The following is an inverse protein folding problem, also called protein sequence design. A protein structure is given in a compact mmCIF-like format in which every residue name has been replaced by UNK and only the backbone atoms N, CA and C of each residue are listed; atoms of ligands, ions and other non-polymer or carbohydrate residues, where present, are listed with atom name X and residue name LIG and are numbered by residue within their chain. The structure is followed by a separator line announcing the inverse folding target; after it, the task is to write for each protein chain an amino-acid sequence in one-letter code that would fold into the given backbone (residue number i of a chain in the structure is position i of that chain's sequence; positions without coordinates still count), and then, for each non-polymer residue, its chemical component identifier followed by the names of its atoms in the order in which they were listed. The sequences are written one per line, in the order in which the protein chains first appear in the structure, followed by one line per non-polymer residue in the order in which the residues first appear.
data_IF_764889272731
#
_entry.id   IF_764889272731
#
_cell.length_a   1.000
_cell.length_b   1.000
_cell.length_c   1.000
_cell.angle_alpha   90.00
_cell.angle_beta   90.00
_cell.angle_gamma   90.00
#
_symmetry.space_group_name_H-M   'P 1'
#
loop_
_entity.id
_entity.type
_entity.pdbx_description
1 polymer ?
#
# COMPACT_ATOMS: atom_id res chain seq x y z
N UNK A 1 -34.21 61.95 22.95
CA UNK A 1 -32.91 62.38 23.63
C UNK A 1 -32.81 60.18 23.92
N UNK A 2 -31.47 59.95 23.89
CA UNK A 2 -30.68 60.42 24.80
C UNK A 2 -30.84 60.17 26.65
N UNK A 3 -30.69 60.13 26.87
CA UNK A 3 -28.95 59.36 27.41
C UNK A 3 -28.79 58.30 27.90
N UNK A 4 -27.65 57.77 28.20
CA UNK A 4 -26.64 56.49 28.43
C UNK A 4 -27.06 56.10 30.44
N UNK A 5 -26.27 55.37 30.96
CA UNK A 5 -25.70 53.93 30.60
C UNK A 5 -25.26 53.34 32.09
N UNK A 6 -24.75 52.42 31.42
CA UNK A 6 -23.71 51.49 32.76
C UNK A 6 -23.68 50.97 33.94
N UNK A 7 -23.55 50.04 34.73
CA UNK A 7 -22.72 48.69 34.52
C UNK A 7 -22.49 47.58 35.18
N UNK A 8 -21.91 46.22 35.10
CA UNK A 8 -22.02 45.23 36.06
C UNK A 8 -23.37 44.59 36.31
N UNK A 9 -22.17 42.71 35.93
CA UNK A 9 -21.42 42.25 35.74
C UNK A 9 -20.98 40.81 35.34
N UNK A 10 -19.75 40.43 35.01
CA UNK A 10 -19.74 39.48 33.74
C UNK A 10 -19.66 38.01 34.61
N UNK A 11 -20.22 36.91 34.11
CA UNK A 11 -20.31 35.62 34.53
C UNK A 11 -19.97 34.68 33.50
N UNK A 12 -19.10 33.64 33.45
CA UNK A 12 -18.59 32.64 32.48
C UNK A 12 -20.02 31.74 31.88
N UNK A 13 -19.22 31.34 31.04
CA UNK A 13 -19.40 29.64 30.21
C UNK A 13 -20.79 29.05 30.18
N UNK A 14 -20.31 28.66 28.63
CA UNK A 14 -20.34 27.35 28.31
C UNK A 14 -21.12 26.10 28.29
N UNK A 15 -22.33 25.69 27.14
CA UNK A 15 -22.42 24.46 27.38
C UNK A 15 -23.78 24.62 26.26
N UNK A 16 -23.55 24.35 24.91
CA UNK A 16 -23.46 22.67 24.75
C UNK A 16 -25.13 22.40 24.00
N UNK A 17 -24.85 22.14 22.02
CA UNK A 17 -26.24 22.15 21.84
C UNK A 17 -25.50 21.52 20.19
N UNK A 18 -25.00 20.63 20.10
CA UNK A 18 -25.73 19.20 18.88
C UNK A 18 -25.33 18.65 18.64
N UNK A 19 -25.52 17.42 19.16
CA UNK A 19 -25.06 16.34 18.80
C UNK A 19 -26.31 15.82 18.12
N UNK A 20 -26.13 15.73 16.16
CA UNK A 20 -26.99 14.66 15.38
C UNK A 20 -25.97 14.22 14.33
N UNK A 21 -25.66 12.45 15.26
CA UNK A 21 -25.15 11.42 14.27
C UNK A 21 -25.67 11.54 12.60
N UNK A 22 -24.46 11.15 12.59
CA UNK A 22 -24.65 9.23 11.71
C UNK A 22 -23.33 8.90 10.90
N UNK A 23 -23.25 8.05 10.72
CA UNK A 23 -22.34 6.68 10.72
C UNK A 23 -21.65 6.74 9.16
N UNK A 24 -20.19 6.19 8.56
CA UNK A 24 -20.00 5.36 7.28
C UNK A 24 -19.10 4.25 7.94
N UNK A 25 -19.29 3.24 7.48
CA UNK A 25 -19.17 1.74 8.07
C UNK A 25 -17.53 1.38 8.14
N UNK A 26 -16.78 0.56 8.42
CA UNK A 26 -15.61 -0.51 8.23
C UNK A 26 -16.39 -1.61 7.96
N UNK A 27 -16.56 -2.31 7.16
CA UNK A 27 -16.58 -3.78 6.86
C UNK A 27 -15.71 -4.92 7.59
N UNK A 28 -15.33 -5.66 8.81
CA UNK A 28 -14.55 -6.32 9.03
C UNK A 28 -14.20 -7.03 8.14
N UNK A 29 -13.29 -7.46 7.24
CA UNK A 29 -12.37 -8.21 6.91
C UNK A 29 -11.00 -9.16 8.03
N UNK A 30 -11.11 -9.82 8.70
CA UNK A 30 -10.42 -10.78 8.84
C UNK A 30 -9.09 -10.28 9.61
N UNK A 31 -8.83 -10.51 11.21
CA UNK A 31 -7.71 -11.38 12.00
C UNK A 31 -6.85 -11.14 11.33
N UNK A 32 -5.94 -10.08 11.67
CA UNK A 32 -4.56 -9.93 11.39
C UNK A 32 -3.37 -10.45 12.25
N UNK A 33 -3.23 -11.86 11.99
CA UNK A 33 -2.07 -12.50 12.82
C UNK A 33 -0.97 -12.36 12.09
N UNK A 34 -0.24 -11.26 12.18
CA UNK A 34 1.41 -11.03 11.95
C UNK A 34 2.32 -11.01 12.96
N UNK A 35 3.12 -11.91 13.26
CA UNK A 35 4.53 -11.37 14.75
C UNK A 35 5.33 -11.00 13.08
N UNK A 36 6.01 -9.72 14.11
CA UNK A 36 7.02 -9.51 13.06
C UNK A 36 7.66 -8.06 13.22
N UNK A 37 7.32 -6.93 13.65
CA UNK A 37 8.09 -5.24 13.30
C UNK A 37 8.10 -4.93 14.47
N UNK A 38 9.38 -4.67 14.84
CA UNK A 38 9.81 -3.56 15.65
C UNK A 38 9.12 -2.29 15.64
N UNK A 39 7.71 -2.27 15.95
CA UNK A 39 7.06 -1.06 16.42
C UNK A 39 7.51 -0.24 17.16
N UNK A 40 8.37 0.72 17.12
CA UNK A 40 8.68 1.72 18.37
C UNK A 40 7.45 2.36 19.11
N UNK A 41 7.37 1.78 20.35
CA UNK A 41 5.80 2.59 20.86
C UNK A 41 6.23 3.99 20.96
N UNK A 42 5.47 5.06 21.07
CA UNK A 42 5.21 5.98 20.96
C UNK A 42 4.43 6.44 22.47
N UNK A 43 3.40 5.60 22.79
CA UNK A 43 3.13 5.62 24.11
C UNK A 43 2.76 4.37 25.06
N UNK A 44 2.71 4.72 26.36
CA UNK A 44 2.34 3.31 27.28
C UNK A 44 1.70 4.01 28.23
N UNK A 45 0.28 3.22 28.68
CA UNK A 45 -0.33 3.60 29.76
C UNK A 45 -0.73 2.31 30.50
N UNK A 46 -0.92 2.79 32.04
CA UNK A 46 -0.83 2.24 33.25
C UNK A 46 -1.98 2.61 33.96
N UNK A 47 -2.89 2.46 34.41
CA UNK A 47 -3.77 2.77 35.56
C UNK A 47 -4.79 1.72 36.32
N UNK A 48 -5.17 2.06 37.00
CA UNK A 48 -5.99 1.34 37.81
C UNK A 48 -7.31 1.61 38.14
N UNK A 49 -7.54 2.86 37.80
CA UNK A 49 -9.08 3.62 37.28
C UNK A 49 -9.65 3.39 36.08
N UNK A 50 -10.95 2.64 35.53
CA UNK A 50 -11.81 3.19 34.31
C UNK A 50 -11.13 4.37 33.66
N UNK A 51 -11.66 4.25 32.30
CA UNK A 51 -11.81 5.64 31.61
C UNK A 51 -12.59 5.78 30.34
N UNK A 52 -13.81 6.91 30.67
CA UNK A 52 -14.92 7.06 28.97
C UNK A 52 -13.84 7.28 27.64
N UNK A 53 -12.92 8.38 27.51
CA UNK A 53 -11.95 8.94 26.88
C UNK A 53 -10.43 9.01 26.87
N UNK A 54 -9.92 8.56 26.58
CA UNK A 54 -8.62 8.73 26.83
C UNK A 54 -7.77 9.03 25.43
N UNK A 55 -7.42 10.76 25.49
CA UNK A 55 -6.56 10.87 24.51
C UNK A 55 -5.03 11.09 25.01
N UNK A 56 -3.74 10.40 23.66
CA UNK A 56 -2.60 9.87 23.52
C UNK A 56 -2.22 10.88 22.58
N UNK A 57 -1.10 11.87 22.74
CA UNK A 57 0.20 12.13 21.83
C UNK A 57 1.11 11.14 21.29
N UNK A 58 1.29 11.29 20.16
CA UNK A 58 1.60 10.63 19.57
C UNK A 58 2.54 10.53 18.31
N UNK A 59 3.74 11.30 18.69
CA UNK A 59 4.36 12.20 17.01
C UNK A 59 5.22 10.93 16.10
N UNK A 60 4.78 10.19 15.34
CA UNK A 60 5.59 9.11 15.31
C UNK A 60 4.42 8.97 13.50
N UNK A 61 6.07 9.05 12.66
CA UNK A 61 5.22 8.27 11.07
C UNK A 61 5.28 6.99 10.99
N UNK A 62 3.81 6.53 10.41
CA UNK A 62 3.69 5.09 10.47
C UNK A 62 2.40 4.64 9.86
N UNK A 63 2.69 3.55 9.33
CA UNK A 63 1.26 3.43 8.54
C UNK A 63 0.43 1.95 9.37
N UNK A 64 1.09 2.01 9.87
CA UNK A 64 -0.24 0.70 11.38
C UNK A 64 -0.23 1.30 12.29
N UNK A 65 -1.36 1.47 13.41
CA UNK A 65 -1.35 1.82 14.71
C UNK A 65 -1.82 0.14 14.98
N UNK A 66 -0.66 0.24 16.26
CA UNK A 66 -0.81 -1.45 16.73
C UNK A 66 -1.20 -0.84 18.66
N UNK A 67 -2.52 -1.70 18.99
CA UNK A 67 -2.87 -1.14 20.54
C UNK A 67 -2.91 -2.54 21.25
N UNK A 68 -1.56 -2.61 22.13
CA UNK A 68 -1.76 -3.90 22.64
C UNK A 68 -1.68 -3.79 24.50
N UNK A 69 -2.61 -5.04 24.83
CA UNK A 69 -2.49 -4.54 26.10
C UNK A 69 -1.13 -5.82 26.96
N UNK A 70 -0.31 -5.26 28.08
CA UNK A 70 0.40 -6.35 28.29
C UNK A 70 -0.24 -6.86 29.79
N UNK A 71 -1.27 -6.58 30.00
CA UNK A 71 -2.30 -7.26 30.76
C UNK A 71 -2.04 -8.72 30.67
N UNK A 72 -2.71 -10.15 31.39
CA UNK A 72 -2.91 -11.60 30.80
C UNK A 72 -4.44 -11.29 30.68
N UNK A 73 -4.89 -10.54 30.42
CA UNK A 73 -6.22 -10.21 30.19
C UNK A 73 -6.99 -9.85 28.74
N UNK A 74 -8.13 -9.70 28.47
CA UNK A 74 -8.83 -9.43 27.19
C UNK A 74 -8.48 -7.45 27.09
N UNK A 75 -8.49 -7.39 25.97
CA UNK A 75 -7.91 -6.19 25.10
C UNK A 75 -9.76 -5.35 24.53
N UNK A 76 -10.25 -4.98 25.43
CA UNK A 76 -11.78 -4.37 25.26
C UNK A 76 -11.61 -3.09 24.57
N UNK A 77 -11.93 -2.78 23.31
CA UNK A 77 -11.82 -1.01 22.85
C UNK A 77 -13.14 -1.13 22.04
N UNK A 78 -14.06 0.23 22.49
CA UNK A 78 -15.24 0.55 21.58
C UNK A 78 -15.46 0.78 20.91
N UNK A 79 -14.16 2.37 20.71
CA UNK A 79 -13.76 2.54 19.35
C UNK A 79 -12.37 3.62 19.37
N UNK A 80 -11.78 3.38 18.41
CA UNK A 80 -10.09 4.16 18.34
C UNK A 80 -10.54 5.18 17.05
N UNK A 81 -10.11 6.08 17.16
CA UNK A 81 -9.32 7.58 16.37
C UNK A 81 -8.27 7.84 16.99
N UNK A 82 -7.79 7.76 15.27
CA UNK A 82 -6.26 8.12 15.03
C UNK A 82 -6.50 9.59 14.39
N UNK A 83 -6.05 10.60 14.88
CA UNK A 83 -5.39 12.03 14.29
C UNK A 83 -4.09 11.96 13.90
N UNK A 84 -4.32 12.40 12.56
CA UNK A 84 -2.52 12.88 11.93
C UNK A 84 -2.88 13.46 10.55
N UNK A 85 -1.95 14.01 9.94
CA UNK A 85 -1.46 14.45 8.83
C UNK A 85 -0.91 12.95 7.70
N UNK A 86 -1.16 13.10 6.81
CA UNK A 86 -0.69 11.94 5.80
C UNK A 86 0.49 12.80 5.02
N UNK A 87 1.99 12.20 5.35
CA UNK A 87 3.25 12.70 5.17
C UNK A 87 3.10 12.58 3.17
N UNK A 88 3.37 13.28 2.73
CA UNK A 88 3.80 13.35 1.41
C UNK A 88 4.34 12.15 0.41
N UNK A 89 3.80 11.33 0.11
CA UNK A 89 5.25 10.39 -0.07
C UNK A 89 5.73 11.08 -1.25
N UNK A 90 6.81 10.55 -0.87
CA UNK A 90 8.17 10.46 -1.83
C UNK A 90 8.17 9.84 -3.09
N UNK A 91 6.98 8.62 -3.15
CA UNK A 91 6.73 7.72 -3.91
C UNK A 91 6.14 8.27 -5.45
N UNK A 92 5.95 9.47 -5.44
CA UNK A 92 5.20 9.87 -6.85
C UNK A 92 4.26 9.35 -6.72
N UNK A 93 2.73 9.52 -7.71
CA UNK A 93 2.11 9.31 -8.33
C UNK A 93 1.52 8.19 -8.87
N UNK A 94 0.47 7.76 -8.67
CA UNK A 94 -0.22 6.03 -9.26
C UNK A 94 -0.11 6.17 -10.63
N UNK A 95 1.18 5.12 -11.33
CA UNK A 95 0.95 5.24 -12.77
C UNK A 95 -0.53 3.96 -13.16
N UNK A 96 -0.85 4.37 -14.44
CA UNK A 96 -1.54 3.22 -14.84
C UNK A 96 -0.97 2.03 -16.00
N UNK A 97 -1.50 1.28 -15.49
CA UNK A 97 -1.01 0.28 -16.61
C UNK A 97 -2.15 0.39 -17.82
N UNK A 98 -1.39 0.36 -18.97
CA UNK A 98 -2.35 0.31 -20.21
C UNK A 98 -2.62 -1.30 -20.89
N UNK A 99 -1.15 -1.76 -20.46
CA UNK A 99 -1.72 -3.72 -21.16
C UNK A 99 -1.29 -4.50 -19.66
N UNK A 100 -1.80 -5.71 -20.04
CA UNK A 100 -0.86 -6.79 -19.26
C UNK A 100 -1.47 -7.76 -20.51
N UNK A 101 -0.10 -9.21 -19.61
CA UNK A 101 -0.01 -10.12 -19.88
C UNK A 101 0.40 -11.47 -18.96
N UNK A 102 -0.42 -12.50 -18.93
CA UNK A 102 0.43 -13.27 -17.97
C UNK A 102 0.23 -14.71 -18.85
N UNK A 103 1.40 -15.62 -17.96
CA UNK A 103 2.09 -16.54 -18.59
C UNK A 103 0.87 -17.95 -19.19
N UNK A 104 -0.38 -17.86 -18.67
CA UNK A 104 -2.24 -18.85 -19.05
C UNK A 104 -2.33 -18.17 -17.89
N UNK A 105 -3.71 -18.22 -18.28
CA UNK A 105 -4.78 -17.85 -17.43
C UNK A 105 -5.93 -19.31 -17.16
N UNK A 106 -6.30 -19.55 -15.87
CA UNK A 106 -6.61 -20.20 -15.05
C UNK A 106 -7.93 -19.71 -14.24
N UNK A 107 -9.31 -20.20 -14.46
CA UNK A 107 -10.50 -20.55 -13.51
C UNK A 107 -10.61 -19.16 -13.63
N UNK A 108 -10.42 -18.45 -15.15
CA UNK A 108 -11.39 -16.87 -15.55
C UNK A 108 -10.36 -15.80 -15.05
N UNK A 109 -9.21 -16.10 -14.39
CA UNK A 109 -8.77 -14.94 -13.84
C UNK A 109 -7.47 -14.19 -14.91
N UNK A 110 -8.32 -13.90 -15.72
CA UNK A 110 -7.24 -12.78 -16.42
C UNK A 110 -6.47 -11.57 -15.95
N UNK A 111 -5.50 -11.34 -16.94
CA UNK A 111 -4.48 -10.42 -16.07
C UNK A 111 -5.12 -9.24 -16.00
N UNK A 112 -5.88 -9.23 -16.24
CA UNK A 112 -6.73 -7.13 -16.19
C UNK A 112 -6.98 -7.13 -14.87
N UNK A 113 -7.63 -7.67 -14.24
CA UNK A 113 -8.12 -8.06 -12.90
C UNK A 113 -6.78 -7.92 -11.69
N UNK A 114 -5.86 -7.99 -11.67
CA UNK A 114 -4.62 -7.76 -11.42
C UNK A 114 -4.42 -6.00 -11.17
N UNK A 115 -5.44 -5.11 -12.54
CA UNK A 115 -5.26 -3.82 -12.29
C UNK A 115 -6.22 -2.85 -13.09
N UNK A 116 -7.10 -3.37 -12.24
CA UNK A 116 -8.80 -2.85 -12.62
C UNK A 116 -9.39 -1.87 -11.84
N UNK A 117 -8.17 -2.04 -10.56
CA UNK A 117 -8.58 -0.72 -9.40
C UNK A 117 -9.72 -1.53 -8.17
N UNK A 118 -10.19 -2.86 -8.49
CA UNK A 118 -10.84 -3.37 -7.32
C UNK A 118 -9.62 -4.48 -6.77
N UNK A 119 -9.44 -4.29 -5.23
CA UNK A 119 -8.78 -4.73 -4.34
C UNK A 119 -9.50 -5.76 -3.71
N UNK A 120 -10.43 -6.08 -4.27
CA UNK A 120 -10.89 -7.58 -3.34
C UNK A 120 -10.11 -9.04 -3.44
N UNK A 121 -9.84 -9.26 -2.58
CA UNK A 121 -8.64 -10.58 -1.55
C UNK A 121 -9.29 -11.35 -2.03
N UNK A 122 -10.86 -11.64 -1.97
CA UNK A 122 -11.49 -13.00 -2.33
C UNK A 122 -12.00 -12.89 -3.81
N UNK A 123 -11.41 -14.07 -3.93
CA UNK A 123 -11.37 -14.91 -5.84
C UNK A 123 -12.85 -14.64 -5.94
N UNK A 124 -13.88 -14.71 -5.33
CA UNK A 124 -15.40 -15.70 -5.88
C UNK A 124 -15.75 -13.95 -6.00
N UNK A 125 -14.92 -12.55 -6.16
CA UNK A 125 -15.45 -11.71 -6.41
C UNK A 125 -15.10 -11.05 -7.61
N UNK A 126 -14.29 -12.02 -8.52
CA UNK A 126 -13.90 -11.57 -9.76
C UNK A 126 -12.95 -10.69 -9.57
N UNK A 127 -11.97 -10.38 -9.12
CA UNK A 127 -11.09 -9.25 -8.97
C UNK A 127 -9.78 -10.10 -9.14
N UNK A 128 -9.42 -11.29 -9.03
CA UNK A 128 -8.47 -11.64 -9.30
C UNK A 128 -7.57 -12.43 -10.09
N UNK A 129 -6.19 -12.09 -10.95
CA UNK A 129 -5.93 -12.45 -11.78
C UNK A 129 -5.40 -13.70 -11.51
N UNK A 130 -4.98 -14.90 -12.59
CA UNK A 130 -4.42 -16.85 -11.98
C UNK A 130 -4.40 -17.13 -12.93
N UNK A 131 -2.88 -17.78 -13.27
CA UNK A 131 -1.90 -18.18 -13.94
C UNK A 131 -2.37 -19.84 -14.35
N UNK A 132 -3.00 -20.73 -15.38
CA UNK A 132 -3.38 -21.66 -15.36
C UNK A 132 -1.62 -22.60 -15.24
N UNK A 133 -1.00 -22.45 -15.23
CA UNK A 133 0.38 -22.85 -15.08
C UNK A 133 1.01 -22.37 -14.37
N UNK A 134 1.79 -23.73 -13.57
CA UNK A 134 2.44 -22.79 -12.16
C UNK A 134 3.93 -22.17 -12.57
N UNK A 135 4.68 -21.73 -11.97
CA UNK A 135 5.89 -21.00 -12.16
C UNK A 135 5.68 -19.74 -12.85
N UNK A 136 4.66 -19.33 -12.97
CA UNK A 136 4.21 -18.10 -13.85
C UNK A 136 5.05 -16.95 -13.70
N UNK A 137 4.52 -15.88 -14.58
CA UNK A 137 4.43 -14.46 -14.47
C UNK A 137 3.11 -13.39 -14.89
N UNK A 138 3.20 -12.68 -14.39
CA UNK A 138 2.14 -11.33 -14.69
C UNK A 138 2.84 -10.13 -14.77
N UNK A 139 2.48 -9.76 -16.04
CA UNK A 139 2.86 -8.26 -16.66
C UNK A 139 2.47 -7.42 -16.95
N UNK A 140 2.49 -6.03 -16.18
CA UNK A 140 1.53 -5.04 -16.36
C UNK A 140 3.21 -3.87 -17.54
N UNK A 141 2.36 -3.35 -18.20
CA UNK A 141 2.98 -2.29 -19.17
C UNK A 141 2.16 -1.13 -19.46
N UNK A 142 3.20 0.21 -19.22
CA UNK A 142 2.58 1.35 -18.89
C UNK A 142 2.79 2.12 -20.77
N UNK A 143 2.11 3.11 -20.69
CA UNK A 143 2.30 3.72 -22.11
C UNK A 143 3.85 4.55 -22.75
N UNK A 144 4.54 4.38 -21.48
CA UNK A 144 6.17 5.12 -21.81
C UNK A 144 6.97 4.79 -20.70
N UNK A 145 8.11 4.75 -20.52
CA UNK A 145 8.62 4.22 -19.41
C UNK A 145 8.70 5.38 -18.18
N UNK A 146 8.63 5.05 -16.72
CA UNK A 146 8.68 5.37 -15.84
C UNK A 146 9.65 5.22 -14.51
N UNK A 147 10.08 5.65 -14.19
CA UNK A 147 10.44 6.33 -12.70
C UNK A 147 9.96 5.09 -11.96
N UNK A 148 9.79 3.91 -11.23
CA UNK A 148 8.98 3.12 -10.52
C UNK A 148 9.70 2.92 -9.31
N UNK A 149 8.72 3.90 -7.84
CA UNK A 149 9.59 3.95 -6.71
C UNK A 149 8.45 3.07 -5.85
N UNK A 150 7.44 2.89 -5.75
CA UNK A 150 6.86 1.50 -5.29
C UNK A 150 5.91 0.86 -6.03
N UNK A 151 5.86 -0.47 -5.68
CA UNK A 151 5.21 -1.17 -5.99
C UNK A 151 3.78 -1.73 -4.90
N UNK A 152 3.00 -2.09 -5.52
CA UNK A 152 2.07 -2.86 -3.95
C UNK A 152 1.03 -3.72 -4.55
N UNK A 153 1.17 -4.33 -4.12
CA UNK A 153 0.49 -6.16 -4.13
C UNK A 153 -0.37 -6.81 -3.57
N UNK A 154 -1.67 -6.96 -3.35
CA UNK A 154 -2.81 -7.24 -3.08
C UNK A 154 -2.82 -8.61 -3.43
N UNK A 155 -2.43 -9.79 -1.95
CA UNK A 155 -2.44 -10.80 -2.23
C UNK A 155 -3.93 -11.85 -2.55
N UNK A 156 -4.65 -12.74 -2.62
CA UNK A 156 -5.81 -13.54 -2.28
C UNK A 156 -5.79 -14.25 -0.99
N UNK A 157 -6.61 -13.85 -0.40
CA UNK A 157 -7.16 -14.37 0.99
C UNK A 157 -8.28 -15.06 1.38
N UNK A 158 -8.89 -15.63 0.82
CA UNK A 158 -10.10 -16.58 0.67
C UNK A 158 -9.22 -17.67 0.79
N UNK A 159 -8.65 -18.07 0.00
CA UNK A 159 -7.32 -19.18 0.17
C UNK A 159 -5.78 -18.85 -0.50
N UNK A 160 -5.11 -19.90 0.18
CA UNK A 160 -3.89 -19.75 -1.11
C UNK A 160 -3.00 -18.72 -0.93
N UNK A 161 -2.95 -17.78 -0.12
CA UNK A 161 -2.07 -16.57 -0.12
C UNK A 161 -0.78 -17.28 0.32
N UNK A 162 -0.45 -18.52 0.82
CA UNK A 162 1.01 -18.65 0.52
C UNK A 162 1.61 -18.63 -0.98
N UNK A 163 0.85 -19.23 -1.72
CA UNK A 163 1.38 -18.83 -2.88
C UNK A 163 1.92 -17.54 -3.99
N UNK A 164 2.11 -16.38 -3.11
CA UNK A 164 2.83 -15.27 -2.96
C UNK A 164 3.93 -15.17 -2.08
N UNK A 165 4.26 -15.87 -1.53
CA UNK A 165 5.61 -16.07 -0.23
C UNK A 165 6.72 -16.58 -0.93
N UNK A 166 6.93 -16.44 -2.39
CA UNK A 166 8.31 -16.29 -2.96
C UNK A 166 8.47 -15.71 -4.56
N UNK A 167 8.54 -14.61 -4.58
CA UNK A 167 8.69 -13.64 -6.10
C UNK A 167 9.65 -12.80 -6.31
N UNK A 168 9.94 -12.69 -7.78
CA UNK A 168 10.33 -11.51 -7.68
C UNK A 168 9.50 -10.18 -8.48
N UNK A 169 10.21 -9.08 -8.29
CA UNK A 169 9.47 -7.80 -9.00
C UNK A 169 10.34 -7.46 -10.03
N UNK A 170 10.16 -7.58 -10.98
CA UNK A 170 11.27 -7.04 -12.32
C UNK A 170 10.77 -6.05 -13.14
N UNK A 171 11.46 -5.02 -13.56
CA UNK A 171 11.62 -4.23 -14.49
C UNK A 171 11.91 -3.88 -15.54
N UNK A 172 11.86 -3.77 -17.14
CA UNK A 172 12.51 -3.76 -17.92
C UNK A 172 13.81 -5.07 -17.70
N UNK A 173 13.32 -6.41 -16.83
CA UNK A 173 14.60 -7.75 -17.03
C UNK A 173 15.34 -7.14 -16.14
N UNK A 174 15.08 -6.14 -14.90
CA UNK A 174 16.35 -5.68 -14.10
C UNK A 174 15.23 -6.08 -12.69
N UNK A 175 15.53 -7.11 -12.03
CA UNK A 175 15.32 -7.44 -10.49
C UNK A 175 14.97 -6.01 -9.68
N UNK A 176 14.12 -5.71 -9.01
CA UNK A 176 13.74 -4.28 -8.65
C UNK A 176 13.46 -4.53 -6.97
N UNK A 177 12.72 -5.45 -6.50
CA UNK A 177 12.60 -6.27 -5.83
C UNK A 177 11.91 -7.79 -5.54
N UNK A 178 12.99 -8.85 -4.33
CA UNK A 178 12.59 -9.78 -4.14
C UNK A 178 11.80 -10.12 -2.58
N UNK A 179 10.90 -10.77 -2.50
CA UNK A 179 10.33 -10.74 -1.95
C UNK A 179 10.58 -12.79 -1.33
N UNK A 180 10.58 -13.27 -0.19
CA UNK A 180 10.90 -14.53 0.63
C UNK A 180 10.39 -14.32 2.06
N UNK A 181 9.44 -15.12 2.38
CA UNK A 181 8.60 -15.34 3.50
C UNK A 181 8.28 -16.23 4.03
N UNK A 182 8.43 -17.18 5.51
CA UNK A 182 7.38 -18.19 5.60
C UNK A 182 5.82 -17.93 5.80
N UNK A 183 5.41 -16.49 5.32
CA UNK A 183 4.11 -15.94 5.72
C UNK A 183 3.83 -15.17 5.23
N UNK A 184 2.60 -15.79 4.82
CA UNK A 184 2.07 -14.60 3.60
C UNK A 184 1.43 -13.44 4.29
N UNK A 185 1.44 -12.30 3.27
CA UNK A 185 0.70 -11.04 3.88
C UNK A 185 -0.36 -10.97 2.90
N UNK A 186 -1.30 -9.87 3.78
CA UNK A 186 -2.43 -9.52 3.11
C UNK A 186 -2.09 -8.30 1.31
N UNK A 187 -1.66 -7.49 1.90
CA UNK A 187 -0.61 -6.12 1.05
C UNK A 187 0.42 -5.51 1.60
N UNK A 188 1.11 -5.68 0.70
CA UNK A 188 2.51 -5.35 0.83
C UNK A 188 2.95 -4.46 -0.20
N UNK A 189 3.83 -3.57 0.36
CA UNK A 189 4.55 -2.73 -0.32
C UNK A 189 6.34 -2.85 -0.52
N UNK A 190 6.47 -2.51 -2.16
CA UNK A 190 8.25 -2.75 -2.41
C UNK A 190 8.49 -1.21 -2.95
N UNK A 191 9.39 -1.15 -2.03
CA UNK A 191 10.25 -0.18 -2.86
C UNK A 191 11.00 -0.61 -3.71
N UNK A 192 11.08 0.29 -4.85
CA UNK A 192 11.29 -0.07 -6.29
C UNK A 192 12.42 1.49 -6.52
N UNK A 193 13.53 1.15 -7.13
CA UNK A 193 13.85 2.58 -8.19
C UNK A 193 15.00 2.04 -9.02
N UNK A 194 13.88 1.47 -10.18
CA UNK A 194 14.25 1.20 -11.16
C UNK A 194 13.29 2.12 -12.72
N UNK A 195 14.06 2.31 -13.88
CA UNK A 195 13.26 3.18 -14.77
C UNK A 195 13.11 1.87 -15.75
N UNK A 196 11.82 1.81 -16.19
CA UNK A 196 11.00 1.09 -17.25
C UNK A 196 9.66 0.92 -17.69
N UNK A 197 9.65 0.38 -18.55
CA UNK A 197 7.73 0.35 -18.57
C UNK A 197 7.34 -1.07 -18.48
N UNK A 198 7.73 -2.15 -18.37
CA UNK A 198 7.34 -3.49 -18.18
C UNK A 198 7.68 -3.66 -16.46
N UNK A 199 6.39 -4.01 -15.56
CA UNK A 199 6.75 -4.74 -14.91
C UNK A 199 6.20 -5.63 -14.40
N UNK A 200 7.44 -6.81 -13.74
CA UNK A 200 6.90 -8.19 -14.44
C UNK A 200 7.04 -8.44 -12.14
N UNK A 201 5.80 -9.35 -11.98
CA UNK A 201 5.63 -10.76 -11.15
C UNK A 201 5.70 -11.49 -11.35
N UNK A 202 7.14 -12.12 -11.29
CA UNK A 202 7.74 -13.84 -11.28
C UNK A 202 7.44 -14.13 -10.09
N UNK A 203 6.39 -15.53 -10.03
CA UNK A 203 6.50 -16.61 -8.40
C UNK A 203 7.72 -17.43 -9.06
N UNK A 204 8.59 -17.28 -7.92
CA UNK A 204 9.80 -18.36 -7.92
C UNK A 204 9.21 -20.02 -7.11
N UNK A 205 8.15 -20.05 -6.98
CA UNK A 205 7.53 -21.38 -6.07
C UNK A 205 7.08 -21.98 -7.59
N UNK A 206 6.94 -23.64 -7.43
CA UNK A 206 6.64 -24.19 -8.68
C UNK A 206 5.11 -24.06 -8.17
N UNK A 207 4.03 -23.15 -7.60
CA UNK A 207 2.76 -22.63 -7.46
C UNK A 207 2.39 -22.00 -8.78
N UNK A 208 1.07 -21.72 -8.44
CA UNK A 208 0.30 -20.64 -9.61
C UNK A 208 0.76 -19.46 -8.71
N UNK A 209 0.59 -18.51 -9.80
CA UNK A 209 0.26 -17.29 -9.42
C UNK A 209 -0.87 -16.51 -9.85
N UNK A 210 -1.47 -15.97 -8.56
CA UNK A 210 -2.56 -15.05 -8.27
C UNK A 210 -2.18 -13.94 -7.79
N UNK A 211 -3.06 -12.99 -8.20
CA UNK A 211 -2.52 -11.45 -8.33
C UNK A 211 -3.90 -10.84 -8.38
N UNK A 212 -4.44 -9.84 -7.18
CA UNK A 212 -5.45 -9.15 -6.65
C UNK A 212 -6.11 -8.04 -7.33
N UNK A 213 -4.68 -7.09 -6.88
CA UNK A 213 -4.31 -6.04 -7.45
C UNK A 213 -2.83 -5.93 -7.40
N UNK A 214 -2.41 -4.90 -8.82
CA UNK A 214 -0.87 -4.18 -8.74
C UNK A 214 -0.87 -2.79 -8.89
N UNK A 215 -0.47 -1.97 -7.44
CA UNK A 215 -0.41 -0.56 -7.79
C UNK A 215 1.17 -0.23 -7.94
N UNK A 216 1.44 0.63 -9.10
CA UNK A 216 2.74 0.65 -9.09
C UNK A 216 2.71 2.85 -8.77
N UNK A 217 3.81 3.37 -8.05
CA UNK A 217 3.99 4.53 -7.47
C UNK A 217 5.38 4.82 -8.65
N UNK A 218 5.21 6.06 -9.09
CA UNK A 218 6.21 6.60 -9.74
C UNK A 218 5.98 8.02 -10.17
N UNK A 219 7.03 8.12 -11.35
CA UNK A 219 7.13 9.69 -12.27
C UNK A 219 7.67 8.92 -13.71
N UNK A 220 6.29 9.00 -14.69
CA UNK A 220 6.96 8.96 -15.96
C UNK A 220 7.94 9.72 -16.41
N UNK A 221 8.92 9.21 -17.15
CA UNK A 221 9.77 9.67 -18.14
C UNK A 221 9.86 10.60 -18.74
N UNK A 222 10.35 12.16 -18.83
CA UNK A 222 10.16 13.07 -19.72
C UNK A 222 10.67 12.68 -20.77
N UNK A 223 10.08 12.44 -22.15
CA UNK A 223 10.51 12.63 -23.76
C UNK A 223 11.81 13.71 -23.77
N UNK A 224 13.39 12.77 -23.54
CA UNK A 224 14.43 13.79 -24.17
C UNK A 224 14.31 14.23 -25.19
N UNK A 225 14.32 15.59 -25.50
CA UNK A 225 14.67 16.19 -26.69
C UNK A 225 15.36 15.51 -27.31
N UNK A 226 16.09 15.37 -29.18
CA UNK A 226 17.67 15.74 -29.97
C UNK A 226 18.50 16.22 -29.30
N UNK A 227 17.57 17.82 -28.25
CA UNK A 227 18.77 18.82 -28.05
C UNK A 227 19.24 18.36 -26.60
N UNK A 228 18.42 16.99 -25.98
CA UNK A 228 19.33 16.86 -24.48
C UNK A 228 20.09 15.42 -24.68
N UNK A 229 20.88 15.05 -26.08
CA UNK A 229 21.51 14.25 -25.99
C UNK A 229 23.05 14.86 -25.42
N UNK A 230 23.27 13.57 -24.34
CA UNK A 230 24.31 14.06 -23.52
C UNK A 230 24.95 13.40 -24.96
N UNK A 231 26.31 13.61 -24.77
CA UNK A 231 27.68 13.25 -25.71
C UNK A 231 28.42 12.22 -24.85
N UNK A 232 28.30 11.59 -25.68
CA UNK A 232 29.25 10.47 -25.18
C UNK A 232 31.26 10.81 -25.09
N UNK A 233 31.56 10.61 -24.19
CA UNK A 233 32.84 10.84 -23.63
C UNK A 233 33.98 9.91 -23.55
N UNK A 234 33.53 8.82 -23.62
CA UNK A 234 34.51 7.74 -24.01
C UNK A 234 33.87 6.37 -24.86
N UNK A 235 34.60 6.21 -25.97
CA UNK A 235 34.21 4.97 -26.83
C UNK A 235 34.84 3.63 -26.80
N UNK A 236 34.60 2.25 -26.23
CA UNK A 236 35.40 1.26 -27.18
C UNK A 236 34.81 0.42 -27.81
N UNK A 237 35.49 0.08 -28.88
CA UNK A 237 34.52 -1.15 -29.82
C UNK A 237 35.74 -2.13 -29.98
N UNK A 238 34.62 -3.36 -30.07
CA UNK A 238 35.58 -4.54 -29.92
C UNK A 238 36.08 -5.18 -31.32
N UNK A 239 35.81 -4.41 -31.75
CA UNK A 239 36.48 -4.71 -33.07
C UNK A 239 36.33 -3.89 -34.38
N UNK A 240 37.22 -3.42 -34.85
CA UNK A 240 37.23 -2.40 -36.35
C UNK A 240 37.70 -2.94 -37.44
N UNK A 241 37.36 -3.21 -38.47
CA UNK A 241 37.10 -3.90 -39.47
C UNK A 241 38.11 -3.36 -40.72
N UNK A 242 38.49 -3.85 -41.27
CA UNK A 242 39.72 -3.67 -42.51
C UNK A 242 38.76 -3.63 -43.77
#
# INVERSE_FOLDING_TARGET
GLVDGQNSEAGSHQGDQDLQQTRLLFQPTHKLCGHGGHGHACVSYNSRSVFRVKTFRCNRVGRIVKISSRKRTYLTLCEVQVFGSYTKRSTGNKLSFNKCFQTSTGWNGVCKRAMDGNKSQDYKKHSCSHTKSPSGFWQGSFTRPARIKEVVIYNRLDCCSNRLNNFDIIVDGQVCARHRSSTFFSVKRFKCDKVGQNVIIRTNLKKWLTLCEVEVFGEYIKQKKRADMLPLSHCSQSSVGW
#
